data_IF_166431572927
#
_entry.id   IF_166431572927
#
_cell.length_a   1.000
_cell.length_b   1.000
_cell.length_c   1.000
_cell.angle_alpha   90.00
_cell.angle_beta   90.00
_cell.angle_gamma   90.00
#
_symmetry.space_group_name_H-M   'P 1'
#
loop_
_entity.id
_entity.type
_entity.pdbx_description
1 polymer ?
#
# COMPACT_ATOMS: atom_id res chain seq x y z
N UNK A 1 -7.45 8.17 -11.90
CA UNK A 1 -6.60 7.13 -12.80
C UNK A 1 -6.00 5.60 -12.49
N UNK A 2 -6.44 5.11 -13.31
CA UNK A 2 -5.77 3.13 -12.78
C UNK A 2 -4.83 3.08 -13.63
N UNK A 3 -4.02 2.24 -13.40
CA UNK A 3 -3.26 1.87 -13.96
C UNK A 3 -2.48 0.63 -13.29
N UNK A 4 -1.87 -0.67 -13.90
CA UNK A 4 -1.65 -1.85 -13.77
C UNK A 4 0.06 -1.69 -14.22
N UNK A 5 0.82 -2.20 -13.51
CA UNK A 5 2.41 -2.44 -13.80
C UNK A 5 2.94 -3.71 -13.59
N UNK A 6 3.70 -4.20 -14.07
CA UNK A 6 4.72 -5.50 -14.16
C UNK A 6 5.53 -5.47 -14.04
N UNK A 7 6.47 -5.18 -13.16
CA UNK A 7 7.60 -5.34 -12.49
C UNK A 7 8.78 -6.30 -12.74
N UNK A 8 8.88 -6.32 -13.68
CA UNK A 8 10.16 -7.99 -13.94
C UNK A 8 11.29 -7.85 -13.49
N UNK A 9 11.90 -8.49 -12.62
CA UNK A 9 13.45 -8.68 -12.33
C UNK A 9 14.22 -8.59 -13.38
N UNK A 10 14.07 -8.04 -14.41
CA UNK A 10 15.13 -8.01 -15.90
C UNK A 10 15.47 -6.95 -15.91
N UNK A 11 16.69 -6.53 -16.91
CA UNK A 11 17.42 -5.77 -17.23
C UNK A 11 17.71 -4.37 -16.18
N UNK A 12 16.67 -3.40 -16.51
CA UNK A 12 16.80 -1.96 -15.95
C UNK A 12 16.48 -2.13 -14.22
N UNK A 13 15.27 -2.74 -13.95
CA UNK A 13 14.40 -3.19 -12.90
C UNK A 13 15.77 -3.68 -12.24
N UNK A 14 15.99 -4.90 -12.82
CA UNK A 14 16.90 -5.88 -11.66
C UNK A 14 18.39 -5.30 -11.18
N UNK A 15 18.70 -4.16 -12.66
CA UNK A 15 20.19 -3.14 -11.85
C UNK A 15 19.46 -2.69 -10.58
N UNK A 16 18.11 -2.06 -11.01
CA UNK A 16 17.76 -1.20 -9.61
C UNK A 16 17.64 -1.30 -8.32
N UNK A 17 17.02 -2.87 -8.60
CA UNK A 17 16.52 -3.78 -7.25
C UNK A 17 18.22 -4.13 -6.82
N UNK A 18 18.95 -4.46 -7.33
CA UNK A 18 20.81 -4.70 -6.75
C UNK A 18 21.12 -3.67 -6.09
N UNK A 19 21.16 -2.18 -6.83
CA UNK A 19 21.21 -1.14 -5.87
C UNK A 19 20.70 -1.07 -4.87
N UNK A 20 19.41 -0.47 -5.06
CA UNK A 20 18.77 -1.24 -3.24
C UNK A 20 18.53 -2.10 -2.57
N UNK A 21 19.83 -3.08 -3.27
CA UNK A 21 20.05 -4.10 -1.90
C UNK A 21 21.02 -3.90 -1.37
N UNK A 22 21.91 -2.94 -1.80
CA UNK A 22 23.39 -2.41 -1.03
C UNK A 22 23.19 -1.99 0.25
N UNK A 23 21.98 -1.81 0.42
CA UNK A 23 21.48 -1.58 2.34
C UNK A 23 20.96 -2.57 2.62
N UNK A 24 21.04 -3.94 2.02
CA UNK A 24 20.43 -5.06 2.76
C UNK A 24 20.25 -5.97 1.93
N UNK A 25 19.70 -7.19 2.64
CA UNK A 25 19.72 -8.30 2.11
C UNK A 25 18.03 -8.15 1.11
N UNK A 26 18.06 -8.86 0.35
CA UNK A 26 16.34 -8.83 -0.30
C UNK A 26 15.40 -9.62 0.23
N UNK A 27 15.39 -10.80 1.42
CA UNK A 27 15.12 -11.06 1.88
C UNK A 27 14.29 -10.89 3.54
N UNK A 28 15.33 -9.64 3.66
CA UNK A 28 15.04 -9.04 5.00
C UNK A 28 13.80 -8.04 4.78
N UNK A 29 12.88 -8.47 6.10
CA UNK A 29 11.22 -8.22 6.48
C UNK A 29 12.06 -6.47 6.99
N UNK A 30 11.33 -5.85 6.34
CA UNK A 30 10.51 -4.25 7.21
C UNK A 30 9.66 -3.99 7.42
N UNK A 31 9.57 -3.06 8.42
CA UNK A 31 8.75 -2.73 9.36
C UNK A 31 8.49 -1.78 8.89
N UNK A 32 6.58 -1.80 8.44
CA UNK A 32 5.85 -1.16 7.85
C UNK A 32 5.31 -0.18 8.93
N UNK A 33 4.42 0.81 8.92
CA UNK A 33 3.67 1.76 9.31
C UNK A 33 1.96 0.96 9.57
N UNK A 34 1.68 1.37 11.21
CA UNK A 34 0.39 0.91 11.32
C UNK A 34 -0.66 1.15 10.37
N UNK A 35 -1.38 0.62 9.83
CA UNK A 35 -2.74 0.60 9.11
C UNK A 35 -3.68 1.92 9.77
N UNK A 36 -3.71 3.03 8.90
CA UNK A 36 -4.61 3.94 9.52
C UNK A 36 -6.08 3.71 9.55
N UNK A 37 -6.56 2.56 9.85
CA UNK A 37 -7.79 2.29 9.94
C UNK A 37 -8.79 3.13 11.08
N UNK A 38 -8.21 4.06 11.21
CA UNK A 38 -8.63 4.86 12.68
C UNK A 38 -9.73 6.14 12.01
N UNK A 39 -11.10 5.34 11.90
CA UNK A 39 -12.10 6.22 11.72
C UNK A 39 -12.38 6.59 13.23
N UNK A 40 -11.71 6.51 14.30
CA UNK A 40 -11.68 7.26 15.84
C UNK A 40 -10.68 7.73 16.12
N UNK A 41 -10.64 9.07 16.59
CA UNK A 41 -9.75 9.43 17.39
C UNK A 41 -9.17 8.97 18.69
N UNK A 42 -8.39 8.28 19.05
CA UNK A 42 -8.02 7.91 20.23
C UNK A 42 -7.72 8.94 20.97
N UNK A 43 -8.65 9.87 21.75
CA UNK A 43 -8.52 10.88 22.69
C UNK A 43 -7.57 10.58 23.88
N UNK A 44 -6.06 11.28 23.51
CA UNK A 44 -5.10 11.11 24.03
C UNK A 44 -5.49 11.58 25.39
N UNK A 45 -6.10 11.24 26.49
CA UNK A 45 -6.08 11.48 27.55
C UNK A 45 -6.15 10.23 28.42
N UNK A 46 -4.99 10.02 29.01
CA UNK A 46 -4.31 10.06 30.58
C UNK A 46 -4.45 8.50 31.00
N UNK A 47 -3.86 7.68 30.47
CA UNK A 47 -2.76 7.14 32.19
C UNK A 47 -2.00 6.42 32.25
N UNK A 48 -1.02 6.27 32.88
CA UNK A 48 0.40 5.52 33.33
C UNK A 48 -0.50 3.89 33.56
N UNK A 49 -0.49 3.28 33.31
CA UNK A 49 -0.42 1.54 34.04
C UNK A 49 0.14 0.81 33.14
N UNK A 50 1.61 0.21 33.56
CA UNK A 50 2.17 -0.85 33.13
C UNK A 50 1.36 -2.16 33.05
N UNK A 51 0.82 -2.36 31.64
CA UNK A 51 0.67 -3.75 31.26
C UNK A 51 1.71 -3.56 30.16
N UNK A 52 2.69 -4.76 29.76
CA UNK A 52 2.97 -5.60 28.62
C UNK A 52 2.03 -5.16 27.25
N UNK A 53 1.72 -3.67 26.92
CA UNK A 53 0.83 -3.51 25.93
C UNK A 53 1.74 -4.57 24.60
N UNK A 54 1.34 -5.13 24.02
CA UNK A 54 1.59 -5.65 22.73
C UNK A 54 1.84 -4.71 21.86
N UNK A 55 2.75 -4.01 21.53
CA UNK A 55 2.87 -3.19 20.34
C UNK A 55 2.26 -3.63 19.44
N UNK A 56 1.34 -3.07 18.70
CA UNK A 56 0.92 -3.60 17.52
C UNK A 56 1.55 -4.21 16.43
N UNK A 57 2.11 -5.77 16.40
CA UNK A 57 2.95 -6.12 15.66
C UNK A 57 3.41 -5.22 14.26
N UNK A 58 4.15 -4.49 14.00
CA UNK A 58 4.56 -3.42 12.56
C UNK A 58 4.38 -4.81 12.12
N UNK A 59 3.75 -4.29 10.95
CA UNK A 59 3.46 -5.12 9.89
C UNK A 59 4.42 -5.50 8.99
N UNK A 60 4.96 -6.16 8.51
CA UNK A 60 6.65 -6.15 7.40
C UNK A 60 6.19 -6.71 6.31
N UNK A 61 6.92 -6.43 5.43
CA UNK A 61 7.30 -6.81 3.88
C UNK A 61 8.60 -7.12 3.35
N UNK A 62 8.68 -7.97 2.63
CA UNK A 62 9.89 -8.21 1.89
C UNK A 62 10.70 -6.87 1.39
N UNK A 63 11.54 -6.59 1.37
CA UNK A 63 12.77 -5.63 0.48
C UNK A 63 12.09 -5.50 -0.82
N UNK A 64 11.91 -7.04 -1.28
CA UNK A 64 11.50 -7.13 -2.62
C UNK A 64 9.80 -6.10 -2.48
N UNK A 65 9.08 -6.89 -2.11
CA UNK A 65 8.01 -5.87 -2.07
C UNK A 65 7.79 -4.51 -2.11
N UNK A 66 8.97 -3.84 -0.88
CA UNK A 66 8.93 -2.59 -0.54
C UNK A 66 9.19 -1.96 -2.24
N UNK A 67 10.85 -2.46 -2.69
CA UNK A 67 10.95 -1.95 -4.13
C UNK A 67 10.27 -2.00 -5.01
N UNK A 68 9.17 -2.99 -5.01
CA UNK A 68 8.04 -3.17 -6.17
C UNK A 68 6.86 -1.54 -5.83
N UNK A 69 6.62 -1.28 -4.67
CA UNK A 69 5.91 -0.26 -4.25
C UNK A 69 6.76 1.15 -4.50
N UNK A 70 7.67 1.16 -4.17
CA UNK A 70 8.58 2.21 -4.37
C UNK A 70 8.74 2.37 -5.96
N UNK A 71 8.87 1.43 -6.88
CA UNK A 71 9.21 1.40 -8.55
C UNK A 71 8.15 2.04 -9.26
N UNK A 72 6.83 0.92 -8.47
CA UNK A 72 5.18 1.35 -9.11
C UNK A 72 4.70 3.01 -8.75
N UNK A 73 5.44 3.36 -7.91
CA UNK A 73 4.86 4.97 -7.33
C UNK A 73 5.91 5.71 -7.96
N UNK A 74 7.06 5.79 -8.51
CA UNK A 74 8.41 6.45 -9.09
C UNK A 74 7.69 6.10 -10.35
N UNK A 75 6.95 5.76 -10.91
CA UNK A 75 6.50 5.30 -12.45
C UNK A 75 5.20 6.29 -12.76
N UNK A 76 4.03 5.86 -12.00
CA UNK A 76 3.20 6.59 -11.88
C UNK A 76 3.56 8.25 -11.93
N UNK A 77 4.44 8.39 -11.24
CA UNK A 77 4.27 9.56 -11.07
C UNK A 77 5.77 10.52 -11.79
N UNK A 78 6.25 9.98 -12.63
CA UNK A 78 7.40 10.27 -13.42
C UNK A 78 6.69 11.36 -14.51
N UNK A 79 7.73 12.13 -15.07
CA UNK A 79 8.58 12.60 -14.40
C UNK A 79 9.34 13.12 -13.22
N UNK A 80 7.76 13.64 -12.68
CA UNK A 80 7.73 14.81 -12.05
C UNK A 80 8.28 14.66 -10.28
N UNK A 81 8.51 13.13 -10.15
CA UNK A 81 9.12 12.72 -9.17
C UNK A 81 9.31 11.02 -8.98
N UNK A 82 10.28 11.06 -8.15
CA UNK A 82 10.94 10.23 -8.03
C UNK A 82 11.31 9.92 -6.03
N UNK A 83 10.63 8.47 -6.18
CA UNK A 83 10.14 8.30 -4.86
C UNK A 83 11.19 6.73 -4.79
N UNK A 84 12.48 6.97 -5.49
CA UNK A 84 13.53 5.85 -4.85
C UNK A 84 14.20 5.77 -3.43
N UNK A 85 14.05 7.00 -3.00
CA UNK A 85 14.34 6.46 -1.75
C UNK A 85 13.29 6.70 -0.18
N UNK A 86 11.73 6.56 -1.13
CA UNK A 86 11.03 6.44 0.38
C UNK A 86 11.17 5.28 1.35
N UNK A 87 10.69 5.14 2.43
CA UNK A 87 10.93 4.33 3.52
C UNK A 87 10.03 3.58 3.66
N UNK A 88 10.07 2.00 4.40
CA UNK A 88 9.14 0.88 4.58
C UNK A 88 8.10 1.61 5.54
N UNK A 89 7.99 2.84 6.45
CA UNK A 89 7.15 3.42 7.39
C UNK A 89 6.41 4.40 6.79
N UNK A 90 6.61 4.72 5.62
CA UNK A 90 5.66 5.71 4.77
C UNK A 90 4.67 4.99 4.14
N UNK A 91 4.73 3.45 3.96
CA UNK A 91 4.10 2.41 3.74
C UNK A 91 3.21 1.41 5.18
N UNK A 92 1.99 1.17 4.55
CA UNK A 92 1.04 0.27 5.76
C UNK A 92 0.55 -0.90 4.84
N UNK A 93 0.52 -1.93 5.44
CA UNK A 93 -0.11 -3.02 4.88
C UNK A 93 -1.53 -3.13 5.22
N UNK A 94 -2.98 -2.96 4.36
CA UNK A 94 -4.03 -2.88 4.80
C UNK A 94 -5.02 -4.07 5.02
N UNK A 95 -5.85 -4.56 6.28
CA UNK A 95 -5.86 -5.56 6.81
C UNK A 95 -7.38 -6.43 5.94
N UNK A 96 -7.57 -6.05 5.02
CA UNK A 96 -9.18 -6.39 4.33
C UNK A 96 -9.47 -5.31 3.35
N UNK A 97 -9.54 -6.19 2.18
CA UNK A 97 -10.33 -5.72 0.91
C UNK A 97 -11.15 -5.12 1.33
N UNK A 98 -12.25 -5.51 2.15
CA UNK A 98 -13.51 -5.03 2.29
C UNK A 98 -13.69 -3.73 2.90
N UNK A 99 -12.50 -3.44 3.96
CA UNK A 99 -12.54 -2.09 4.27
C UNK A 99 -11.47 -0.85 3.07
N UNK A 100 -10.88 -1.52 2.35
CA UNK A 100 -10.30 -0.67 1.25
C UNK A 100 -11.19 -0.62 0.27
N UNK A 101 -12.60 -1.62 -0.64
CA UNK A 101 -12.99 -1.25 -1.23
C UNK A 101 -13.92 -0.56 -0.43
N UNK A 102 -14.77 -0.15 0.29
CA UNK A 102 -15.53 0.50 1.07
C UNK A 102 -14.79 2.41 1.94
N UNK A 103 -13.83 2.18 1.76
CA UNK A 103 -13.02 2.84 1.81
C UNK A 103 -13.22 4.25 0.37
N UNK A 104 -12.83 3.36 -0.85
CA UNK A 104 -12.76 3.89 -2.09
C UNK A 104 -13.99 3.87 -2.39
N UNK A 105 -14.86 3.22 -1.97
CA UNK A 105 -16.30 3.27 -2.67
C UNK A 105 -17.00 4.90 -1.89
N UNK A 106 -17.07 5.23 -0.67
CA UNK A 106 -17.51 6.28 0.02
C UNK A 106 -16.54 7.60 -0.16
N UNK A 107 -15.09 7.41 -0.96
CA UNK A 107 -14.19 8.40 -1.46
C UNK A 107 -15.14 8.57 -2.87
N UNK A 108 -15.37 7.76 -3.91
CA UNK A 108 -16.38 7.69 -5.18
C UNK A 108 -17.49 8.58 -5.10
N UNK A 109 -18.00 8.19 -4.37
CA UNK A 109 -19.46 8.81 -4.00
C UNK A 109 -19.32 10.06 -3.91
N UNK A 110 -18.16 10.45 -3.04
CA UNK A 110 -17.85 11.71 -2.54
C UNK A 110 -17.56 12.64 -3.63
N UNK A 111 -16.91 12.21 -4.82
CA UNK A 111 -16.70 12.66 -5.91
C UNK A 111 -17.77 12.20 -7.21
N UNK A 112 -18.08 11.76 -7.43
CA UNK A 112 -18.81 11.34 -8.88
C UNK A 112 -20.11 10.69 -8.31
N UNK A 113 -21.21 11.01 -7.07
CA UNK A 113 -22.58 11.18 -6.75
C UNK A 113 -23.03 10.10 -7.20
N UNK A 114 -24.41 10.15 -7.52
CA UNK A 114 -25.04 8.87 -8.31
C UNK A 114 -24.77 8.52 -9.62
N UNK A 115 -24.15 8.70 -10.51
CA UNK A 115 -23.14 8.11 -11.34
C UNK A 115 -22.28 6.81 -10.91
N UNK A 116 -21.91 7.21 -9.87
CA UNK A 116 -21.12 6.07 -9.02
C UNK A 116 -21.98 4.57 -9.01
N UNK A 117 -22.99 4.75 -8.60
CA UNK A 117 -24.04 4.05 -8.93
C UNK A 117 -24.14 2.97 -10.59
N UNK A 118 -23.33 3.25 -11.16
CA UNK A 118 -23.11 2.19 -12.43
C UNK A 118 -21.66 2.10 -13.06
N UNK A 119 -21.25 3.24 -12.24
CA UNK A 119 -19.72 2.87 -12.34
C UNK A 119 -19.10 2.11 -11.56
N UNK A 120 -19.61 1.85 -9.99
CA UNK A 120 -18.84 1.06 -9.00
C UNK A 120 -18.71 -0.93 -10.19
N UNK A 121 -19.97 -1.35 -10.47
CA UNK A 121 -19.71 -3.03 -10.39
C UNK A 121 -18.60 -2.82 -11.60
N UNK A 122 -18.47 -2.09 -12.76
CA UNK A 122 -17.50 -2.09 -13.74
C UNK A 122 -16.27 -1.63 -13.45
N UNK A 123 -16.00 -1.02 -12.20
CA UNK A 123 -14.91 -0.52 -11.87
C UNK A 123 -14.30 -1.65 -11.01
N UNK A 124 -14.89 -2.62 -10.13
CA UNK A 124 -14.47 -3.56 -9.17
C UNK A 124 -13.91 -4.67 -9.97
N UNK A 125 -15.08 -4.99 -11.02
CA UNK A 125 -15.22 -5.76 -11.91
C UNK A 125 -13.61 -6.32 -12.84
N UNK A 126 -13.34 -4.58 -13.79
CA UNK A 126 -12.12 -4.88 -14.24
C UNK A 126 -10.74 -4.67 -12.98
N UNK A 127 -11.10 -4.67 -11.61
CA UNK A 127 -9.81 -4.62 -11.02
C UNK A 127 -9.32 -5.85 -11.20
N UNK A 128 -10.74 -7.01 -10.61
CA UNK A 128 -10.46 -8.13 -10.24
C UNK A 128 -10.53 -8.73 -11.15
N UNK A 129 -10.75 -8.85 -12.36
CA UNK A 129 -9.97 -9.70 -14.11
C UNK A 129 -8.98 -9.21 -13.72
N UNK A 130 -7.73 -8.41 -13.68
CA UNK A 130 -6.99 -7.63 -14.23
C UNK A 130 -5.66 -7.94 -13.37
N UNK A 131 -6.29 -8.71 -11.65
CA UNK A 131 -5.06 -8.84 -10.32
C UNK A 131 -5.73 -9.79 -9.48
N UNK A 132 -6.61 -10.46 -9.52
CA UNK A 132 -7.35 -11.28 -8.41
C UNK A 132 -7.25 -10.83 -7.18
N UNK A 133 -8.46 -10.01 -6.41
CA UNK A 133 -8.33 -9.01 -5.22
C UNK A 133 -8.48 -10.15 -4.19
N UNK A 134 -8.71 -11.02 -4.47
CA UNK A 134 -8.84 -11.96 -3.29
C UNK A 134 -7.05 -12.75 -3.22
N UNK A 135 -6.54 -12.71 -4.37
CA UNK A 135 -5.22 -13.46 -4.04
C UNK A 135 -4.17 -12.49 -3.60
N UNK A 136 -4.60 -10.70 -3.52
CA UNK A 136 -3.70 -9.95 -3.33
C UNK A 136 -3.03 -9.63 -2.13
N UNK A 137 -2.02 -8.50 -1.63
CA UNK A 137 -1.82 -8.01 -0.76
C UNK A 137 -2.18 -6.55 -1.17
N UNK A 138 -2.43 -5.82 -0.08
CA UNK A 138 -3.04 -4.99 -0.47
C UNK A 138 -1.81 -4.02 0.30
N UNK A 139 -1.72 -2.48 -0.32
CA UNK A 139 -0.91 -1.66 0.70
C UNK A 139 -1.41 -0.04 0.47
N UNK A 140 -0.85 0.58 1.09
CA UNK A 140 -1.25 2.20 1.26
C UNK A 140 0.17 2.81 1.31
N UNK A 141 0.58 4.03 0.39
CA UNK A 141 1.55 4.77 0.63
C UNK A 141 0.60 6.20 1.08
#
# INVERSE_FOLDING_TARGET
RIESYSCKLAGDDKHRFKQFCQEGRPHALEALSPPQTTGVSPSRLGKSQGGEEECPLSDTCSRKTLFYLMATLTESFRPDYDFSSARSHEFSREPSLNWVVNAVNCSLFSAVREDFKALKPRLWAAVDEEICLAECDIYRW
#
